data_IF_486159371798
#
_entry.id   IF_486159371798
#
_cell.length_a   1.000
_cell.length_b   1.000
_cell.length_c   1.000
_cell.angle_alpha   90.00
_cell.angle_beta   90.00
_cell.angle_gamma   90.00
#
_symmetry.space_group_name_H-M   'P 1'
#
loop_
_entity.id
_entity.type
_entity.pdbx_description
1 polymer ?
#
# COMPACT_ATOMS: atom_id res chain seq x y z
N UNK A 1 29.46 -8.38 0.87
CA UNK A 1 28.61 -7.75 1.94
C UNK A 1 26.80 -7.46 1.30
N UNK A 2 25.87 -7.42 2.10
CA UNK A 2 25.04 -7.57 2.06
C UNK A 2 24.60 -5.76 0.71
N UNK A 3 25.03 -4.94 0.57
CA UNK A 3 25.12 -3.94 -0.37
C UNK A 3 25.54 -4.62 -1.74
N UNK A 4 26.41 -5.66 -1.77
CA UNK A 4 26.78 -6.31 -3.21
C UNK A 4 25.58 -7.00 -3.94
N UNK A 5 24.84 -7.57 -2.70
CA UNK A 5 23.80 -8.45 -3.45
C UNK A 5 22.73 -7.73 -3.41
N UNK A 6 22.78 -6.23 -3.06
CA UNK A 6 21.21 -5.50 -3.45
C UNK A 6 21.54 -4.59 -4.41
N UNK A 7 22.79 -4.17 -4.67
CA UNK A 7 23.16 -3.69 -6.31
C UNK A 7 22.96 -4.58 -7.32
N UNK A 8 22.97 -5.81 -7.23
CA UNK A 8 22.70 -6.92 -8.16
C UNK A 8 21.44 -6.76 -8.31
N UNK A 9 20.26 -6.12 -7.43
CA UNK A 9 18.75 -6.60 -7.76
C UNK A 9 18.66 -5.27 -8.57
N UNK A 10 19.90 -3.97 -8.77
CA UNK A 10 19.62 -2.91 -9.34
C UNK A 10 20.18 -3.40 -10.84
N UNK A 11 21.12 -3.95 -10.85
CA UNK A 11 21.81 -3.79 -12.39
C UNK A 11 21.46 -5.54 -13.03
N UNK A 12 21.35 -6.55 -12.15
CA UNK A 12 20.57 -7.72 -12.52
C UNK A 12 19.27 -8.60 -12.30
N UNK A 13 18.07 -7.91 -11.99
CA UNK A 13 16.93 -8.09 -11.39
C UNK A 13 16.92 -9.38 -11.18
N UNK A 14 16.78 -10.31 -12.77
CA UNK A 14 16.30 -11.60 -12.76
C UNK A 14 17.04 -12.83 -12.27
N UNK A 15 18.70 -12.09 -12.22
CA UNK A 15 19.99 -13.32 -11.39
C UNK A 15 19.29 -13.11 -9.78
N UNK A 16 19.30 -11.62 -9.90
CA UNK A 16 18.84 -11.64 -7.60
C UNK A 16 17.20 -12.35 -7.91
N UNK A 17 16.75 -12.00 -8.43
CA UNK A 17 15.08 -12.84 -8.39
C UNK A 17 15.74 -14.41 -8.35
N UNK A 18 16.52 -14.76 -8.92
CA UNK A 18 16.93 -16.23 -9.26
C UNK A 18 17.12 -16.73 -8.05
N UNK A 19 18.51 -16.01 -7.49
CA UNK A 19 19.14 -16.08 -5.98
C UNK A 19 18.46 -15.96 -4.54
N UNK A 20 17.16 -15.24 -4.46
CA UNK A 20 16.36 -14.83 -3.77
C UNK A 20 15.43 -16.15 -3.46
N UNK A 21 15.01 -16.84 -5.05
CA UNK A 21 14.04 -17.57 -4.89
C UNK A 21 14.99 -18.96 -4.48
N UNK A 22 16.15 -18.96 -5.28
CA UNK A 22 16.99 -20.13 -4.57
C UNK A 22 17.26 -20.41 -2.78
N UNK A 23 17.70 -18.87 -2.25
CA UNK A 23 17.49 -18.51 -0.69
C UNK A 23 16.64 -19.33 0.05
N UNK A 24 15.34 -18.77 -0.37
CA UNK A 24 14.07 -19.06 0.20
C UNK A 24 14.15 -20.25 -0.22
N UNK A 25 14.12 -20.91 -0.96
CA UNK A 25 13.73 -22.44 -1.36
C UNK A 25 14.61 -23.33 0.11
N UNK A 26 15.93 -22.71 0.28
CA UNK A 26 16.54 -23.86 1.42
C UNK A 26 16.10 -22.66 2.33
N UNK A 27 16.05 -22.06 2.98
CA UNK A 27 15.24 -21.76 4.13
C UNK A 27 13.41 -22.52 4.16
N UNK A 28 13.01 -23.30 3.17
CA UNK A 28 11.83 -24.06 3.13
C UNK A 28 11.75 -25.24 4.52
N UNK A 29 13.26 -25.58 4.72
CA UNK A 29 13.17 -26.67 5.46
C UNK A 29 13.47 -26.21 7.02
N UNK A 30 13.70 -24.88 7.27
CA UNK A 30 13.50 -24.48 8.52
C UNK A 30 12.06 -23.84 8.86
N UNK A 31 10.68 -23.90 8.56
CA UNK A 31 9.77 -23.35 9.11
C UNK A 31 9.82 -22.35 8.83
N UNK A 32 10.15 -21.40 7.77
CA UNK A 32 10.02 -19.83 7.23
C UNK A 32 9.00 -19.57 6.33
N UNK A 33 8.24 -18.69 6.78
CA UNK A 33 6.91 -18.38 5.82
C UNK A 33 7.74 -17.33 4.78
N UNK A 34 7.30 -18.70 3.15
CA UNK A 34 8.10 -18.14 1.92
C UNK A 34 8.21 -16.50 1.48
N UNK A 35 6.63 -16.15 1.85
CA UNK A 35 5.99 -14.53 1.31
C UNK A 35 6.59 -13.70 2.24
N UNK A 36 6.58 -14.02 3.69
CA UNK A 36 7.09 -12.94 4.48
C UNK A 36 8.70 -13.07 4.17
N UNK A 37 9.45 -13.54 3.53
CA UNK A 37 10.72 -13.49 3.09
C UNK A 37 10.92 -12.80 1.67
N UNK A 38 10.12 -12.82 0.72
CA UNK A 38 9.49 -11.65 -0.45
C UNK A 38 9.67 -10.28 -0.02
N UNK A 39 8.49 -10.25 0.67
CA UNK A 39 7.91 -8.72 1.00
C UNK A 39 9.58 -8.22 1.95
N UNK A 40 10.29 -9.36 2.78
CA UNK A 40 11.07 -8.56 3.57
C UNK A 40 12.18 -7.66 2.72
N UNK A 41 12.46 -8.81 2.00
CA UNK A 41 13.95 -8.74 0.72
C UNK A 41 13.04 -7.21 -0.22
N UNK A 42 11.87 -7.18 -0.49
CA UNK A 42 11.22 -5.75 -1.09
C UNK A 42 11.39 -4.55 -0.40
N UNK A 43 11.29 -4.92 1.42
CA UNK A 43 10.86 -3.71 1.70
C UNK A 43 12.64 -3.42 1.90
N UNK A 44 13.67 -4.03 2.14
CA UNK A 44 14.95 -3.94 2.28
C UNK A 44 15.35 -2.99 1.07
N UNK A 45 14.82 -3.27 -0.14
CA UNK A 45 15.07 -2.74 -1.61
C UNK A 45 14.35 -1.29 -1.49
N UNK A 46 13.32 -0.98 -1.17
CA UNK A 46 12.73 0.40 -0.73
C UNK A 46 13.35 0.79 0.12
N UNK A 47 13.85 0.78 1.01
CA UNK A 47 14.38 1.56 2.25
C UNK A 47 15.61 1.99 1.67
N UNK A 48 16.88 0.98 0.85
CA UNK A 48 18.05 1.43 0.13
C UNK A 48 17.60 2.57 -1.27
N UNK A 49 16.29 2.58 -1.28
CA UNK A 49 15.73 3.84 -2.67
C UNK A 49 15.29 5.11 -1.99
N UNK A 50 15.45 5.30 -0.71
CA UNK A 50 14.51 5.76 0.19
C UNK A 50 12.90 5.83 -0.56
N UNK A 51 12.36 4.41 -0.85
CA UNK A 51 11.28 4.18 -1.34
C UNK A 51 10.74 4.94 -2.74
N UNK A 52 11.75 5.65 -3.62
CA UNK A 52 11.88 6.14 -4.81
C UNK A 52 12.79 6.09 -5.80
N UNK A 53 11.95 5.69 -6.67
CA UNK A 53 12.23 5.16 -8.03
C UNK A 53 12.29 6.42 -9.49
N UNK A 54 13.30 7.23 -9.31
CA UNK A 54 13.47 8.06 -10.76
C UNK A 54 12.58 7.43 -12.20
N UNK A 55 13.34 6.21 -12.65
CA UNK A 55 12.98 5.37 -13.53
C UNK A 55 11.16 5.78 -13.95
N UNK A 56 10.59 4.96 -12.82
CA UNK A 56 9.58 4.60 -12.66
C UNK A 56 9.04 6.02 -12.93
N UNK A 57 8.81 7.18 -12.52
CA UNK A 57 8.91 8.73 -12.10
C UNK A 57 8.68 9.19 -13.75
N UNK A 58 9.91 9.11 -14.68
CA UNK A 58 10.25 9.28 -15.73
C UNK A 58 8.86 8.27 -16.72
N UNK A 59 9.08 7.14 -16.78
CA UNK A 59 8.32 6.26 -17.59
C UNK A 59 6.26 7.06 -17.11
N UNK A 60 6.31 7.28 -15.72
CA UNK A 60 5.19 7.95 -15.65
C UNK A 60 4.72 9.27 -16.44
N UNK A 61 5.41 10.21 -16.23
CA UNK A 61 5.64 11.19 -17.25
C UNK A 61 5.14 11.19 -18.34
N UNK A 62 5.98 10.35 -19.14
CA UNK A 62 5.95 9.98 -20.54
C UNK A 62 4.42 9.44 -20.90
N UNK A 63 4.18 7.92 -19.55
CA UNK A 63 3.10 7.63 -20.04
C UNK A 63 1.65 8.82 -20.25
N UNK A 64 1.21 9.79 -19.20
CA UNK A 64 1.06 10.70 -18.91
C UNK A 64 0.92 11.48 -20.51
N UNK A 65 1.48 11.90 -20.97
CA UNK A 65 1.76 12.64 -22.30
C UNK A 65 1.59 11.82 -23.05
N UNK A 66 1.63 10.67 -23.28
CA UNK A 66 1.45 9.75 -24.51
C UNK A 66 -0.37 9.48 -24.22
N UNK A 67 -0.87 9.84 -23.46
CA UNK A 67 -1.94 9.06 -22.67
C UNK A 67 -2.86 10.47 -23.02
N UNK A 68 -2.58 11.77 -22.98
CA UNK A 68 -2.73 13.27 -22.78
C UNK A 68 -3.31 13.07 -21.59
N UNK A 69 -3.13 12.79 -20.21
CA UNK A 69 -3.99 12.64 -19.21
C UNK A 69 -3.31 14.15 -18.18
N UNK A 70 -3.94 15.16 -18.21
CA UNK A 70 -4.15 16.43 -17.82
C UNK A 70 -4.20 16.41 -15.96
N UNK A 71 -3.87 17.49 -14.80
CA UNK A 71 -4.71 17.37 -14.01
C UNK A 71 -6.15 17.53 -14.06
N UNK A 72 -6.78 17.91 -15.10
CA UNK A 72 -8.07 18.30 -15.12
C UNK A 72 -8.90 17.28 -15.69
N UNK A 73 -8.07 16.09 -16.18
CA UNK A 73 -9.09 15.23 -17.36
C UNK A 73 -9.64 14.57 -16.05
N UNK A 74 -11.09 14.35 -16.70
CA UNK A 74 -12.20 13.90 -16.08
C UNK A 74 -11.90 12.60 -16.79
N UNK A 75 -11.67 12.08 -17.87
CA UNK A 75 -11.85 10.82 -18.44
C UNK A 75 -10.48 9.92 -18.36
N UNK A 76 -10.26 10.08 -17.74
CA UNK A 76 -8.68 9.51 -17.42
C UNK A 76 -8.80 7.98 -16.93
N UNK A 77 -10.35 7.25 -17.27
CA UNK A 77 -10.70 5.99 -17.43
C UNK A 77 -10.72 5.47 -18.05
N UNK A 78 -11.22 6.29 -19.38
CA UNK A 78 -11.71 5.90 -20.73
C UNK A 78 -10.38 5.95 -21.38
N UNK A 79 -9.52 6.65 -21.30
CA UNK A 79 -7.95 6.82 -21.66
C UNK A 79 -7.14 5.36 -21.41
N UNK A 80 -6.83 5.03 -20.18
CA UNK A 80 -6.35 4.14 -19.77
C UNK A 80 -7.35 2.29 -20.92
N UNK A 81 -8.54 2.70 -20.88
CA UNK A 81 -9.15 1.96 -21.49
C UNK A 81 -8.85 1.41 -22.74
N UNK A 82 -9.09 2.13 -23.91
CA UNK A 82 -8.83 2.82 -25.10
C UNK A 82 -7.32 2.73 -25.65
N UNK A 83 -6.58 2.90 -24.70
CA UNK A 83 -4.94 2.31 -24.55
C UNK A 83 -4.71 1.12 -24.77
N UNK A 84 -5.20 -0.05 -23.40
CA UNK A 84 -5.32 -1.33 -23.07
C UNK A 84 -5.92 -1.72 -24.39
N UNK A 85 -6.97 -1.55 -24.93
CA UNK A 85 -7.83 -1.78 -26.36
C UNK A 85 -7.08 -1.90 -27.34
N UNK A 86 -6.61 -0.77 -27.76
CA UNK A 86 -5.97 -0.44 -29.09
C UNK A 86 -5.08 -1.06 -29.37
N UNK A 87 -3.88 -1.25 -27.95
CA UNK A 87 -2.32 -1.28 -28.00
C UNK A 87 -2.05 -2.66 -28.12
N UNK A 88 -3.52 -3.53 -26.60
CA UNK A 88 -3.26 -4.72 -26.44
C UNK A 88 -4.51 -5.99 -26.36
N UNK A 89 -5.37 -5.38 -27.06
CA UNK A 89 -6.34 -6.24 -27.15
C UNK A 89 -7.01 -6.72 -26.11
N UNK A 90 -6.98 -5.62 -25.04
CA UNK A 90 -7.87 -6.03 -24.02
C UNK A 90 -9.27 -5.75 -24.09
N UNK A 91 -10.44 -6.39 -23.20
CA UNK A 91 -11.57 -6.60 -23.14
C UNK A 91 -12.17 -6.16 -21.42
N UNK A 92 -13.48 -5.55 -21.47
CA UNK A 92 -12.96 -5.25 -19.69
C UNK A 92 -15.01 -5.63 -19.30
N UNK A 93 -15.27 -6.79 -18.54
CA UNK A 93 -16.46 -6.71 -17.68
C UNK A 93 -16.50 -6.30 -16.27
N UNK A 94 -17.10 -4.97 -16.57
CA UNK A 94 -17.36 -4.78 -15.43
C UNK A 94 -18.27 -4.86 -14.13
N UNK A 95 -19.18 -6.13 -14.58
CA UNK A 95 -19.93 -6.83 -13.82
C UNK A 95 -19.77 -8.54 -13.56
N UNK A 96 -17.99 -8.46 -13.47
CA UNK A 96 -17.13 -10.02 -14.41
C UNK A 96 -17.50 -11.35 -13.47
N UNK A 97 -17.77 -11.01 -12.31
CA UNK A 97 -18.59 -12.10 -11.47
C UNK A 97 -19.48 -12.29 -11.16
N UNK A 98 -20.78 -11.52 -12.24
CA UNK A 98 -22.17 -12.25 -11.72
C UNK A 98 -22.22 -13.76 -11.50
N UNK A 99 -21.75 -14.39 -12.99
CA UNK A 99 -21.87 -15.90 -12.75
C UNK A 99 -20.44 -17.00 -11.68
N UNK A 100 -20.13 -16.24 -11.27
CA UNK A 100 -19.17 -16.65 -10.28
C UNK A 100 -18.86 -16.22 -8.68
N UNK A 101 -20.33 -16.46 -8.04
CA UNK A 101 -20.64 -15.30 -6.98
C UNK A 101 -19.67 -15.95 -5.89
N UNK A 102 -18.84 -17.23 -5.64
CA UNK A 102 -17.42 -17.28 -4.94
C UNK A 102 -16.25 -16.71 -5.01
N UNK A 103 -16.34 -15.73 -6.36
CA UNK A 103 -14.93 -14.88 -6.77
C UNK A 103 -15.85 -13.21 -6.51
N UNK A 104 -16.34 -12.95 -5.76
CA UNK A 104 -17.23 -11.40 -5.39
C UNK A 104 -16.70 -10.82 -4.15
N UNK A 105 -15.56 -11.81 -3.49
CA UNK A 105 -14.38 -10.94 -2.86
C UNK A 105 -13.05 -10.21 -3.46
N UNK A 106 -12.63 -10.21 -4.57
CA UNK A 106 -12.37 -10.07 -5.64
C UNK A 106 -12.43 -8.58 -6.13
N UNK A 107 -11.31 -7.57 -6.53
CA UNK A 107 -11.47 -6.91 -6.81
C UNK A 107 -11.85 -6.84 -8.02
N UNK A 108 -10.55 -7.51 -8.70
CA UNK A 108 -10.30 -8.20 -10.10
C UNK A 108 -9.95 -9.46 -10.50
N UNK A 109 -10.31 -10.25 -11.43
CA UNK A 109 -9.43 -11.33 -12.47
C UNK A 109 -9.15 -10.77 -13.37
N UNK A 110 -7.61 -11.20 -14.48
CA UNK A 110 -7.59 -10.93 -15.35
C UNK A 110 -7.03 -12.68 -15.99
N UNK A 111 -8.00 -12.66 -17.06
CA UNK A 111 -7.94 -13.73 -17.63
C UNK A 111 -6.88 -13.74 -18.87
N UNK A 112 -5.64 -14.21 -18.68
CA UNK A 112 -4.65 -13.89 -19.74
C UNK A 112 -4.73 -14.53 -21.01
N UNK A 113 -4.14 -14.34 -22.36
CA UNK A 113 -4.41 -14.79 -23.54
C UNK A 113 -4.52 -13.39 -24.97
N UNK A 114 -4.25 -14.04 -25.87
CA UNK A 114 -4.35 -13.40 -27.56
C UNK A 114 -5.42 -11.97 -27.06
N UNK A 115 -6.77 -11.95 -26.10
CA UNK A 115 -7.24 -11.36 -26.11
C UNK A 115 -7.69 -10.90 -24.49
N UNK A 116 -6.67 -10.65 -23.86
CA UNK A 116 -6.70 -10.46 -22.55
C UNK A 116 -7.98 -9.64 -21.62
N UNK A 117 -8.65 -10.52 -20.67
CA UNK A 117 -10.46 -10.28 -20.30
C UNK A 117 -9.74 -9.91 -18.78
N UNK A 118 -10.18 -8.34 -18.43
CA UNK A 118 -10.30 -7.73 -17.27
C UNK A 118 -11.46 -7.65 -16.49
N UNK A 119 -12.20 -8.82 -15.59
CA UNK A 119 -13.20 -9.09 -15.40
C UNK A 119 -12.94 -7.81 -13.75
N UNK A 120 -13.97 -7.04 -13.85
CA UNK A 120 -13.93 -6.31 -12.59
C UNK A 120 -15.08 -6.41 -11.76
N UNK A 121 -15.47 -5.96 -10.03
CA UNK A 121 -16.30 -6.62 -9.49
C UNK A 121 -16.86 -5.08 -9.55
N UNK A 122 -18.39 -5.41 -9.65
CA UNK A 122 -19.62 -4.17 -9.40
C UNK A 122 -19.41 -3.42 -8.69
N UNK A 123 -18.95 -3.75 -6.95
CA UNK A 123 -19.19 -2.95 -5.77
C UNK A 123 -17.73 -2.38 -5.76
N UNK A 124 -16.99 -1.84 -7.26
CA UNK A 124 -15.88 -0.61 -6.97
C UNK A 124 -16.30 0.09 -7.10
N UNK A 125 -15.82 1.33 -6.11
CA UNK A 125 -15.57 2.79 -6.70
C UNK A 125 -15.16 3.21 -7.83
N UNK A 126 -15.52 4.31 -8.72
CA UNK A 126 -14.50 4.47 -9.88
C UNK A 126 -13.12 4.63 -9.67
N UNK A 127 -12.88 5.04 -8.48
CA UNK A 127 -11.14 5.73 -7.94
C UNK A 127 -10.70 3.97 -7.78
N UNK A 128 -11.16 3.06 -7.45
CA UNK A 128 -10.93 1.43 -7.20
C UNK A 128 -10.83 0.86 -8.73
N UNK A 129 -11.85 1.38 -9.68
CA UNK A 129 -11.98 0.95 -11.21
C UNK A 129 -10.48 1.53 -11.58
N UNK A 130 -10.31 2.90 -11.66
CA UNK A 130 -9.45 3.55 -12.05
C UNK A 130 -7.57 2.81 -11.71
N UNK A 131 -7.80 2.67 -10.67
CA UNK A 131 -6.79 2.39 -10.38
C UNK A 131 -6.31 1.06 -10.59
N UNK A 132 -7.03 0.61 -10.78
CA UNK A 132 -6.81 -1.49 -11.64
C UNK A 132 -6.25 -1.19 -12.72
N UNK A 133 -7.10 -0.02 -13.25
CA UNK A 133 -6.88 0.01 -15.12
C UNK A 133 -5.47 0.45 -15.31
N UNK A 134 -4.98 1.64 -14.09
CA UNK A 134 -3.88 2.11 -14.38
C UNK A 134 -2.81 1.26 -13.95
N UNK A 135 -2.91 -0.20 -12.72
CA UNK A 135 -2.18 -0.88 -12.81
C UNK A 135 -2.02 -1.68 -14.32
N UNK A 136 -2.94 -2.25 -14.72
CA UNK A 136 -2.99 -2.62 -15.81
C UNK A 136 -1.72 -2.21 -17.04
N UNK A 137 -2.35 -0.73 -16.83
CA UNK A 137 -1.71 -0.09 -18.33
C UNK A 137 0.28 -0.26 -17.13
N UNK A 138 0.35 0.05 -16.64
CA UNK A 138 1.60 -0.18 -15.57
C UNK A 138 2.36 -1.57 -15.90
N UNK A 139 1.33 -2.56 -15.57
CA UNK A 139 2.29 -4.04 -16.07
C UNK A 139 2.50 -3.84 -17.68
N UNK A 140 1.43 -3.69 -18.72
CA UNK A 140 2.28 -3.76 -19.95
C UNK A 140 3.12 -2.64 -20.46
N UNK A 141 3.47 -1.41 -19.77
CA UNK A 141 4.41 -0.38 -19.97
C UNK A 141 5.60 -1.08 -19.64
N UNK A 142 5.35 -1.64 -18.26
CA UNK A 142 7.12 -1.84 -17.59
C UNK A 142 7.66 -3.54 -18.42
N UNK A 143 6.13 -4.56 -19.44
CA UNK A 143 6.92 -5.36 -20.28
C UNK A 143 6.94 -6.27 -19.45
N UNK A 144 6.16 -6.54 -18.38
CA UNK A 144 6.43 -7.91 -17.43
C UNK A 144 5.42 -9.03 -17.58
N UNK A 145 5.94 -9.83 -17.28
CA UNK A 145 5.07 -10.97 -17.68
C UNK A 145 4.83 -11.82 -16.31
N UNK A 146 5.62 -12.01 -15.12
CA UNK A 146 5.33 -12.83 -14.24
C UNK A 146 4.65 -11.57 -13.01
N UNK A 147 3.37 -11.82 -12.94
CA UNK A 147 2.48 -10.49 -12.18
C UNK A 147 1.53 -11.46 -11.67
N UNK A 148 0.35 -11.03 -10.67
CA UNK A 148 -0.75 -11.62 -9.81
C UNK A 148 -1.98 -11.02 -10.66
N UNK A 149 -2.77 -12.37 -11.24
CA UNK A 149 -3.87 -12.33 -12.22
C UNK A 149 -5.17 -11.77 -11.43
N UNK A 150 -4.87 -11.45 -10.20
CA UNK A 150 -6.29 -11.32 -9.29
C UNK A 150 -5.51 -9.84 -8.18
N UNK A 151 -7.12 -9.26 -7.43
CA UNK A 151 -6.48 -8.67 -6.54
C UNK A 151 -5.93 -9.46 -4.94
N UNK A 152 -6.03 -10.73 -4.67
CA UNK A 152 -5.41 -11.23 -3.93
C UNK A 152 -3.86 -12.46 -3.68
N UNK A 153 -3.04 -12.44 -3.09
CA UNK A 153 -1.70 -12.36 -2.97
C UNK A 153 -1.66 -14.20 -3.11
N UNK A 154 -2.57 -14.68 -3.61
CA UNK A 154 -3.02 -16.24 -4.00
C UNK A 154 -1.87 -16.77 -4.97
N UNK A 155 -1.16 -15.82 -5.77
CA UNK A 155 -0.65 -16.24 -6.80
C UNK A 155 1.06 -15.83 -6.61
N UNK A 156 1.08 -15.33 -5.49
CA UNK A 156 2.52 -14.82 -5.12
C UNK A 156 3.60 -16.03 -5.45
N UNK A 157 4.00 -16.14 -6.37
CA UNK A 157 5.28 -17.66 -7.21
C UNK A 157 6.71 -17.45 -6.93
N UNK A 158 7.10 -16.00 -6.95
CA UNK A 158 8.34 -15.91 -6.97
C UNK A 158 8.84 -14.12 -6.31
N UNK A 159 10.20 -14.07 -6.25
CA UNK A 159 10.56 -12.62 -5.78
C UNK A 159 9.83 -11.71 -6.84
N UNK A 160 10.02 -12.46 -8.32
CA UNK A 160 10.15 -11.04 -9.12
C UNK A 160 8.43 -11.09 -9.52
N UNK A 161 7.51 -11.80 -8.99
CA UNK A 161 5.82 -11.55 -9.33
C UNK A 161 5.85 -10.64 -8.16
N UNK A 162 6.32 -10.65 -6.76
CA UNK A 162 6.10 -9.27 -5.70
C UNK A 162 6.52 -8.05 -6.17
N UNK A 163 7.98 -7.92 -6.88
CA UNK A 163 8.78 -6.90 -7.21
C UNK A 163 8.22 -6.43 -8.84
N UNK A 164 7.55 -7.25 -9.48
CA UNK A 164 6.68 -6.51 -10.53
C UNK A 164 5.50 -6.06 -9.95
N UNK A 165 4.81 -6.61 -8.93
CA UNK A 165 3.36 -5.98 -8.79
C UNK A 165 4.26 -4.27 -7.61
N UNK A 166 4.90 -4.29 -7.34
CA UNK A 166 5.34 -3.64 -6.37
C UNK A 166 5.67 -2.23 -7.26
N UNK A 167 6.25 -2.78 -8.70
CA UNK A 167 6.98 -1.50 -9.24
C UNK A 167 5.51 -0.91 -10.72
N UNK A 168 4.52 -1.86 -10.88
CA UNK A 168 3.24 -1.60 -11.86
C UNK A 168 2.54 -1.01 -10.31
N UNK A 169 2.36 -1.19 -9.14
CA UNK A 169 1.81 -0.34 -8.34
C UNK A 169 1.93 1.37 -8.17
N UNK A 170 3.35 1.25 -8.03
CA UNK A 170 4.22 2.82 -8.05
C UNK A 170 4.21 3.71 -9.06
N UNK A 171 4.38 2.80 -10.61
CA UNK A 171 3.92 3.35 -11.84
C UNK A 171 2.37 3.87 -11.89
N UNK A 172 1.79 3.25 -11.50
CA UNK A 172 0.03 3.25 -11.31
C UNK A 172 -0.06 4.82 -10.36
N UNK A 173 0.37 4.63 -9.33
CA UNK A 173 0.23 5.85 -8.49
C UNK A 173 0.83 7.22 -9.07
N UNK A 174 2.17 7.08 -9.36
CA UNK A 174 2.65 8.30 -9.86
C UNK A 174 2.07 8.64 -11.44
N UNK A 175 1.55 7.45 -12.22
CA UNK A 175 0.42 8.12 -13.07
C UNK A 175 -0.65 9.26 -12.95
N UNK A 176 -1.33 8.40 -11.78
CA UNK A 176 -2.63 9.14 -11.15
C UNK A 176 -1.91 10.25 -10.38
N UNK A 177 -1.07 10.17 -9.82
CA UNK A 177 -0.31 11.31 -8.87
C UNK A 177 0.58 12.08 -9.38
N UNK A 178 0.61 12.53 -10.34
CA UNK A 178 2.03 13.76 -11.04
C UNK A 178 2.36 14.17 -9.99
N UNK A 179 3.80 13.35 -10.09
CA UNK A 179 5.13 14.15 -8.83
C UNK A 179 5.33 15.58 -8.78
N UNK A 180 4.99 16.92 -9.44
CA UNK A 180 5.33 17.60 -9.66
C UNK A 180 4.12 18.13 -8.57
N UNK A 181 2.55 18.04 -9.71
CA UNK A 181 1.75 18.67 -8.78
C UNK A 181 1.46 18.17 -7.16
N UNK A 182 1.47 16.76 -7.03
CA UNK A 182 1.86 16.44 -5.55
C UNK A 182 2.61 16.62 -5.01
N UNK A 183 3.73 17.03 -5.10
CA UNK A 183 4.87 17.59 -4.71
C UNK A 183 4.30 19.30 -3.64
N UNK A 184 4.17 19.95 -4.92
CA UNK A 184 3.45 21.42 -4.38
C UNK A 184 1.93 21.34 -3.67
N UNK A 185 1.49 20.15 -3.75
CA UNK A 185 0.63 19.92 -2.88
C UNK A 185 0.81 19.91 -1.63
N UNK A 186 1.84 19.15 -1.40
CA UNK A 186 2.08 18.53 -0.12
C UNK A 186 3.26 19.87 0.81
N UNK A 187 3.74 20.45 -0.23
CA UNK A 187 4.06 21.97 0.32
C UNK A 187 3.35 22.70 0.84
N UNK A 188 2.48 22.99 0.26
CA UNK A 188 0.96 24.19 0.27
C UNK A 188 0.33 23.37 1.78
N UNK A 189 0.35 22.34 1.58
CA UNK A 189 -0.44 21.52 2.98
C UNK A 189 0.28 21.75 4.13
N UNK A 190 1.98 21.86 4.11
CA UNK A 190 2.89 21.77 5.27
C UNK A 190 3.26 22.90 5.52
N UNK A 191 2.49 24.12 4.69
CA UNK A 191 2.49 25.47 5.41
C UNK A 191 1.38 25.84 5.98
N UNK A 192 0.20 25.05 6.25
CA UNK A 192 -0.70 25.31 7.18
C UNK A 192 -0.36 25.65 8.38
N UNK A 193 -0.78 26.38 9.14
CA UNK A 193 -0.67 26.68 10.95
C UNK A 193 -1.45 25.64 11.37
N UNK A 194 -2.52 25.02 10.92
CA UNK A 194 -3.19 23.96 10.95
C UNK A 194 -3.62 22.68 10.54
N UNK A 195 -3.84 22.01 10.74
CA UNK A 195 -4.08 20.53 10.45
C UNK A 195 -5.72 20.39 10.80
N UNK A 196 -6.26 20.12 9.45
CA UNK A 196 -7.42 19.97 9.10
C UNK A 196 -8.23 18.83 8.70
N UNK A 197 -7.68 17.66 9.57
CA UNK A 197 -8.75 16.41 9.01
C UNK A 197 -9.35 16.09 7.55
N UNK A 198 -9.98 16.78 7.23
CA UNK A 198 -11.17 16.86 6.33
C UNK A 198 -10.41 17.18 5.16
N UNK A 199 -9.36 18.10 5.21
CA UNK A 199 -8.37 18.64 4.44
C UNK A 199 -7.99 17.64 3.39
N UNK A 200 -7.20 16.47 4.33
CA UNK A 200 -6.79 15.60 3.52
C UNK A 200 -7.84 14.38 2.98
N UNK A 201 -8.71 14.15 3.12
CA UNK A 201 -10.07 14.10 2.32
C UNK A 201 -10.01 14.50 0.94
N UNK A 202 -10.06 15.78 1.50
CA UNK A 202 -10.75 16.91 0.04
C UNK A 202 -9.54 16.66 -1.24
N UNK A 203 -8.09 16.86 -0.19
CA UNK A 203 -6.94 16.25 -1.09
C UNK A 203 -6.72 14.72 -2.32
N UNK A 204 -7.09 14.05 -0.90
CA UNK A 204 -8.00 12.41 -2.33
C UNK A 204 -8.26 12.60 -3.03
N UNK A 205 -9.67 12.97 -2.57
CA UNK A 205 -10.70 13.28 -3.96
C UNK A 205 -10.19 14.01 -5.05
N UNK A 206 -9.67 15.24 -4.95
CA UNK A 206 -9.50 15.96 -6.19
C UNK A 206 -8.27 15.54 -7.03
N UNK A 207 -7.47 14.72 -6.09
CA UNK A 207 -6.55 13.91 -7.03
C UNK A 207 -7.06 12.23 -7.24
N UNK A 208 -8.11 11.97 -7.19
CA UNK A 208 -8.68 10.81 -7.98
C UNK A 208 -7.98 9.75 -7.04
N UNK A 209 -8.09 9.58 -5.81
CA UNK A 209 -6.89 8.55 -5.65
C UNK A 209 -7.96 8.35 -4.20
N UNK A 210 -7.54 7.06 -3.77
CA UNK A 210 -7.98 6.14 -2.41
C UNK A 210 -6.44 6.41 -1.07
N UNK A 211 -7.06 6.44 -0.43
CA UNK A 211 -6.00 6.64 1.27
C UNK A 211 -4.77 5.91 0.69
N UNK A 212 -4.91 4.69 0.52
CA UNK A 212 -3.31 3.51 -0.11
C UNK A 212 -2.87 4.41 -0.32
N UNK A 213 -3.22 4.61 -2.60
CA UNK A 213 -2.61 5.31 -3.09
C UNK A 213 -2.03 6.59 -2.75
N UNK A 214 -2.60 7.93 -2.08
CA UNK A 214 -2.21 8.87 -1.42
C UNK A 214 -1.27 8.70 -0.47
N UNK A 215 -1.23 7.83 0.25
CA UNK A 215 -0.33 7.89 1.95
C UNK A 215 0.98 7.22 1.43
N UNK A 216 0.81 6.11 0.35
CA UNK A 216 1.80 5.55 -0.53
C UNK A 216 3.12 6.78 -1.31
N UNK A 217 2.10 7.54 -1.97
CA UNK A 217 2.53 8.53 -2.97
C UNK A 217 3.51 9.46 -1.37
N UNK A 218 2.81 9.52 -0.85
CA UNK A 218 3.45 10.77 0.48
C UNK A 218 5.34 10.17 0.43
N UNK A 219 4.76 8.61 0.97
CA UNK A 219 6.31 8.23 1.21
C UNK A 219 7.01 7.94 -0.04
N UNK A 220 6.92 8.05 -0.99
CA UNK A 220 7.57 7.43 -2.30
C UNK A 220 8.36 9.49 -2.11
N UNK A 221 7.47 10.60 -1.99
CA UNK A 221 7.95 12.07 -2.56
C UNK A 221 8.44 12.49 -1.28
N UNK A 222 7.78 12.56 -0.09
CA UNK A 222 8.66 12.90 1.27
C UNK A 222 9.99 13.00 1.35
N UNK A 223 10.59 11.50 1.14
CA UNK A 223 12.27 11.19 1.77
C UNK A 223 12.39 12.29 0.49
N UNK A 224 12.84 12.27 -0.97
CA UNK A 224 13.14 12.96 -2.14
C UNK A 224 13.16 14.09 -1.72
N UNK A 225 11.79 14.85 -1.59
CA UNK A 225 12.08 16.34 -1.80
C UNK A 225 11.83 17.23 -0.19
N UNK A 226 11.45 16.75 0.60
CA UNK A 226 11.52 17.25 1.49
C UNK A 226 12.75 17.09 2.41
N UNK A 227 13.71 16.06 1.66
CA UNK A 227 14.87 15.47 2.24
C UNK A 227 14.54 14.58 3.98
N UNK A 228 13.59 14.39 3.92
CA UNK A 228 13.14 13.60 5.01
C UNK A 228 12.91 12.01 5.38
N UNK A 229 13.97 11.13 5.47
CA UNK A 229 13.44 9.66 4.89
C UNK A 229 13.01 9.06 6.33
N UNK A 230 12.86 9.81 7.59
CA UNK A 230 12.51 9.10 8.94
C UNK A 230 10.82 9.16 8.92
N UNK A 231 10.42 7.98 8.11
CA UNK A 231 9.10 8.46 8.31
C UNK A 231 8.99 6.22 8.09
N UNK A 232 7.13 6.14 8.81
CA UNK A 232 6.84 5.05 8.75
C UNK A 232 5.84 5.16 7.83
N UNK A 233 5.11 3.66 7.17
CA UNK A 233 4.15 3.35 6.35
C UNK A 233 3.45 2.50 7.53
N UNK A 234 2.20 2.27 7.82
CA UNK A 234 1.51 1.27 7.79
C UNK A 234 -0.29 0.99 7.60
N UNK A 235 -0.40 -0.02 7.33
CA UNK A 235 -1.42 -0.55 6.54
C UNK A 235 -1.77 -1.60 7.60
N UNK A 236 -3.21 -1.70 8.65
CA UNK A 236 -3.63 -2.88 9.28
C UNK A 236 -4.91 -2.84 8.57
N UNK A 237 -5.41 -4.00 8.97
CA UNK A 237 -6.67 -4.61 8.50
C UNK A 237 -7.36 -5.34 9.97
N UNK A 238 -8.77 -4.70 9.37
CA UNK A 238 -9.47 -4.85 10.88
C UNK A 238 -10.95 -5.88 10.89
N UNK A 239 -10.34 -7.05 11.11
CA UNK A 239 -11.82 -8.03 11.07
C UNK A 239 -12.50 -7.93 12.27
N UNK A 240 -13.65 -7.66 11.89
CA UNK A 240 -15.39 -6.78 12.38
C UNK A 240 -15.67 -8.33 13.34
N UNK A 241 -15.40 -9.51 12.79
CA UNK A 241 -15.94 -10.65 13.53
C UNK A 241 -15.28 -11.05 14.40
N UNK A 242 -14.01 -11.25 14.80
CA UNK A 242 -13.28 -11.32 15.58
C UNK A 242 -12.60 -10.47 16.25
N UNK A 243 -12.94 -9.29 16.09
CA UNK A 243 -12.29 -8.03 16.54
C UNK A 243 -10.77 -7.83 16.42
N UNK A 244 -10.29 -8.20 15.22
CA UNK A 244 -7.98 -8.66 15.33
C UNK A 244 -7.90 -7.63 14.02
N UNK A 245 -6.62 -7.37 14.67
CA UNK A 245 -6.04 -5.90 13.42
C UNK A 245 -5.02 -6.42 13.49
N UNK A 246 -5.16 -7.07 11.57
CA UNK A 246 -3.42 -7.76 11.43
C UNK A 246 -2.76 -6.98 10.41
N UNK A 247 -1.44 -6.42 10.89
CA UNK A 247 -0.50 -5.69 9.86
C UNK A 247 0.18 -6.25 8.30
N UNK A 248 -0.85 -5.88 7.31
CA UNK A 248 -1.10 -6.14 6.23
C UNK A 248 -0.04 -5.58 5.29
N UNK A 249 0.50 -4.31 5.02
CA UNK A 249 1.60 -3.62 4.86
C UNK A 249 2.50 -2.70 5.72
N UNK A 250 3.89 -2.93 5.73
CA UNK A 250 4.62 -2.21 6.80
C UNK A 250 5.92 -1.49 5.67
N UNK A 251 6.26 -0.35 5.46
CA UNK A 251 7.47 0.24 5.11
C UNK A 251 7.68 1.07 5.83
N UNK A 252 9.16 0.98 6.57
CA UNK A 252 10.25 1.71 6.95
C UNK A 252 11.19 2.69 6.21
N UNK A 253 11.45 4.13 6.74
CA UNK A 253 12.16 4.85 5.83
C UNK A 253 13.66 5.05 6.87
N UNK A 254 14.84 5.48 5.90
CA UNK A 254 16.04 5.54 6.21
C UNK A 254 16.48 5.85 7.33
N UNK A 255 17.22 5.53 8.77
CA UNK A 255 17.51 6.21 9.83
C UNK A 255 16.57 6.92 10.93
N UNK A 256 15.47 5.49 10.99
CA UNK A 256 14.40 4.92 11.86
C UNK A 256 15.46 4.72 12.79
N UNK A 257 15.17 4.53 13.77
CA UNK A 257 15.63 3.44 14.77
C UNK A 257 15.50 2.09 14.99
N UNK A 258 16.13 1.28 14.35
CA UNK A 258 16.48 0.08 14.35
C UNK A 258 16.29 -0.53 16.07
N UNK A 259 15.04 -0.44 17.22
CA UNK A 259 15.02 -1.25 17.67
C UNK A 259 15.34 -3.10 17.93
N UNK A 260 15.90 -3.58 18.10
CA UNK A 260 16.45 -4.55 17.99
C UNK A 260 15.99 -5.93 19.10
N UNK A 261 15.19 -5.19 19.96
CA UNK A 261 14.63 -5.74 21.28
C UNK A 261 13.47 -5.50 21.59
N UNK A 262 12.46 -6.37 22.39
CA UNK A 262 11.23 -6.33 22.09
C UNK A 262 10.05 -5.47 22.25
N UNK A 263 9.06 -6.21 21.67
CA UNK A 263 7.72 -5.64 20.93
C UNK A 263 7.69 -3.96 21.08
N UNK A 264 8.36 -3.61 19.39
CA UNK A 264 8.98 -2.55 19.23
C UNK A 264 8.30 -1.13 19.63
N UNK A 265 9.16 -0.58 20.09
CA UNK A 265 8.20 1.06 20.25
C UNK A 265 7.69 1.45 19.16
N UNK A 266 8.37 1.34 17.75
CA UNK A 266 7.40 2.05 16.81
C UNK A 266 6.30 1.27 16.88
N UNK A 267 6.20 0.11 16.97
CA UNK A 267 4.96 -0.58 16.90
C UNK A 267 4.11 0.11 18.15
N UNK A 268 4.17 0.62 19.15
CA UNK A 268 3.40 1.07 20.17
C UNK A 268 2.99 1.95 19.54
N UNK A 269 3.72 3.15 19.14
CA UNK A 269 3.02 4.24 18.57
C UNK A 269 2.10 4.00 16.98
N UNK A 270 2.63 3.13 16.57
CA UNK A 270 1.56 2.75 14.76
C UNK A 270 0.51 2.12 15.57
N UNK A 271 -0.04 1.03 16.43
CA UNK A 271 -0.65 0.18 17.06
C UNK A 271 -2.17 0.96 17.57
N UNK A 272 -1.26 1.80 18.53
CA UNK A 272 -2.41 3.39 19.55
C UNK A 272 -2.85 3.88 18.29
N UNK A 273 -2.14 4.76 17.29
CA UNK A 273 -3.10 5.88 16.90
C UNK A 273 -4.15 4.74 15.53
N UNK A 274 -3.62 3.44 15.26
CA UNK A 274 -4.49 2.85 14.55
C UNK A 274 -6.01 2.57 15.39
N UNK A 275 -5.65 2.14 16.71
CA UNK A 275 -7.11 1.62 17.01
C UNK A 275 -7.74 2.14 17.67
N UNK A 276 -7.29 3.37 18.18
CA UNK A 276 -7.84 4.83 18.18
C UNK A 276 -8.97 5.60 17.02
N UNK A 277 -7.71 5.55 15.79
CA UNK A 277 -8.46 5.80 14.31
C UNK A 277 -9.91 4.99 14.18
N UNK A 278 -9.44 3.49 14.28
CA UNK A 278 -10.29 2.63 13.90
C UNK A 278 -11.64 2.60 14.77
N UNK A 279 -11.34 2.63 16.27
CA UNK A 279 -12.63 2.74 17.35
C UNK A 279 -13.54 3.94 16.75
N UNK A 280 -13.12 5.03 16.78
CA UNK A 280 -13.61 6.26 15.75
C UNK A 280 -14.58 5.89 14.71
N UNK A 281 -13.85 5.40 13.63
CA UNK A 281 -14.29 4.85 12.13
C UNK A 281 -16.14 4.25 12.93
N UNK A 282 -15.53 3.13 13.93
CA UNK A 282 -16.70 2.16 14.14
C UNK A 282 -17.73 3.01 14.73
N UNK A 283 -17.49 3.75 15.95
CA UNK A 283 -18.54 4.23 16.71
C UNK A 283 -19.14 5.34 16.22
N UNK A 284 -19.18 6.11 15.36
CA UNK A 284 -19.25 7.08 14.50
C UNK A 284 -19.99 6.42 13.15
N UNK A 285 -19.94 4.73 13.11
CA UNK A 285 -20.56 4.47 12.12
C UNK A 285 -20.54 4.58 10.40
N UNK A 286 -19.42 5.01 10.24
CA UNK A 286 -19.06 5.94 9.21
C UNK A 286 -18.66 4.73 8.08
N UNK A 287 -19.50 5.24 6.58
CA UNK A 287 -19.51 4.39 5.65
C UNK A 287 -18.26 5.01 3.76
N UNK A 288 -17.97 6.61 4.75
CA UNK A 288 -16.54 7.17 3.82
C UNK A 288 -15.42 7.20 4.83
N UNK A 289 -14.36 7.55 4.32
CA UNK A 289 -13.17 7.69 4.86
C UNK A 289 -13.20 8.89 5.99
N UNK A 290 -12.15 8.26 6.95
CA UNK A 290 -12.10 9.49 8.19
C UNK A 290 -10.93 9.41 8.31
N UNK A 291 -10.11 10.66 8.55
CA UNK A 291 -8.98 11.20 8.74
C UNK A 291 -8.75 11.53 10.06
N UNK A 292 -7.44 10.76 10.90
CA UNK A 292 -7.26 11.60 12.68
C UNK A 292 -5.82 12.55 12.02
N UNK A 293 -5.13 12.89 13.27
CA UNK A 293 -4.06 13.29 13.25
C UNK A 293 -3.55 13.11 14.63
N UNK A 294 -2.37 12.76 15.50
CA UNK A 294 -1.72 12.55 16.77
C UNK A 294 -0.38 13.44 16.81
N UNK A 295 0.03 13.62 17.50
CA UNK A 295 1.38 13.77 18.61
C UNK A 295 1.22 12.58 19.17
N UNK A 296 2.21 11.54 18.83
CA UNK A 296 2.93 10.60 19.58
C UNK A 296 3.87 9.95 20.14
N UNK A 297 4.23 9.84 21.03
CA UNK A 297 5.66 9.21 21.87
C UNK A 297 5.61 8.07 22.59
N UNK A 298 6.45 7.19 22.70
CA UNK A 298 6.51 6.24 23.39
C UNK A 298 7.12 6.81 24.56
N UNK A 299 6.70 6.29 26.00
CA UNK A 299 7.00 6.74 26.85
C UNK A 299 8.95 5.92 26.98
N UNK A 300 9.22 5.06 26.61
CA UNK A 300 11.04 4.69 26.96
C UNK A 300 11.81 5.60 25.98
N UNK A 301 11.52 6.07 24.98
CA UNK A 301 12.33 6.58 23.81
C UNK A 301 12.65 7.86 23.91
N UNK A 302 11.85 8.68 24.06
CA UNK A 302 11.64 10.01 23.68
C UNK A 302 11.14 10.03 22.12
N UNK A 303 11.43 10.00 21.40
CA UNK A 303 10.87 9.97 20.00
C UNK A 303 9.55 10.14 19.91
N UNK A 304 9.25 10.89 19.60
CA UNK A 304 8.18 11.98 19.12
C UNK A 304 7.69 11.69 17.52
N UNK A 305 6.42 11.10 17.19
CA UNK A 305 5.87 10.95 15.59
C UNK A 305 4.73 11.51 15.77
N UNK A 306 4.74 13.18 14.49
CA UNK A 306 3.10 12.99 13.90
C UNK A 306 2.65 12.45 12.88
N UNK A 307 1.69 11.34 13.44
CA UNK A 307 1.21 10.40 12.62
C UNK A 307 -0.40 10.66 12.10
N UNK A 308 -0.57 10.73 10.68
CA UNK A 308 -1.76 11.08 9.94
C UNK A 308 -2.15 9.71 9.68
N UNK A 309 -3.12 9.43 9.92
CA UNK A 309 -4.32 7.77 9.69
C UNK A 309 -5.38 8.12 9.33
N UNK A 310 -5.98 7.33 8.45
CA UNK A 310 -6.93 7.32 7.68
C UNK A 310 -7.45 5.86 7.80
N UNK A 311 -9.37 5.85 7.67
CA UNK A 311 -9.74 4.57 8.16
C UNK A 311 -10.81 4.47 7.18
N UNK A 312 -11.24 3.46 6.56
CA UNK A 312 -12.02 3.28 5.42
C UNK A 312 -12.69 2.13 5.34
N UNK A 313 -13.65 1.47 5.11
CA UNK A 313 -14.29 0.04 4.59
C UNK A 313 -13.38 -0.63 3.54
N UNK A 314 -12.78 -1.77 3.51
CA UNK A 314 -11.86 -2.42 2.20
C UNK A 314 -13.30 -3.43 1.63
N UNK A 315 -14.07 -2.06 0.35
CA UNK A 315 -14.60 -2.81 -0.83
C UNK A 315 -13.48 -3.95 -1.42
N UNK A 316 -14.43 -5.08 -2.09
CA UNK A 316 -15.57 -5.37 -1.54
C UNK A 316 -15.97 -6.18 -0.56
N UNK A 317 -14.83 -6.17 0.37
CA UNK A 317 -15.14 -7.33 2.09
C UNK A 317 -16.10 -6.37 2.87
N UNK A 318 -17.44 -6.70 3.01
CA UNK A 318 -18.15 -5.91 4.11
C UNK A 318 -17.72 -5.96 5.13
N UNK A 319 -17.12 -7.17 5.80
CA UNK A 319 -16.81 -7.13 7.36
C UNK A 319 -15.09 -6.88 7.56
N UNK A 320 -14.45 -6.76 6.98
CA UNK A 320 -13.06 -5.81 6.61
C UNK A 320 -12.78 -3.97 6.55
N UNK A 321 -12.62 -3.55 7.71
CA UNK A 321 -12.07 -2.30 7.92
C UNK A 321 -10.64 -1.92 7.62
N UNK A 322 -10.17 -1.11 6.76
CA UNK A 322 -8.80 -1.09 6.65
C UNK A 322 -8.28 0.62 7.28
N UNK A 323 -6.84 0.68 7.86
CA UNK A 323 -6.63 2.04 8.41
C UNK A 323 -5.12 1.97 8.12
N UNK A 324 -4.55 3.11 7.59
CA UNK A 324 -3.97 3.22 7.08
C UNK A 324 -2.88 4.73 7.49
N UNK A 325 -1.59 4.38 8.24
CA UNK A 325 -0.67 5.40 8.91
C UNK A 325 0.21 6.03 8.41
N UNK A 326 0.55 7.39 8.65
CA UNK A 326 2.41 7.52 7.52
C UNK A 326 2.62 8.24 9.17
N UNK A 327 3.68 8.20 9.82
CA UNK A 327 4.00 9.03 11.21
C UNK A 327 5.10 9.18 10.42
N UNK A 328 5.81 10.48 10.87
CA UNK A 328 6.72 10.93 11.00
C UNK A 328 7.80 11.46 11.50
N UNK A 329 8.85 11.29 12.41
CA UNK A 329 9.66 11.62 13.09
C UNK A 329 9.80 13.32 13.37
N UNK A 330 9.00 13.09 14.86
CA UNK A 330 9.30 14.82 14.61
C UNK A 330 10.78 15.19 15.22
N UNK A 331 11.56 15.94 14.37
CA UNK A 331 13.40 16.41 14.92
C UNK A 331 13.03 17.42 14.24
N UNK A 332 14.34 18.65 14.33
CA UNK A 332 14.56 19.74 14.40
C UNK A 332 13.88 19.99 12.23
N UNK A 333 14.61 19.04 11.51
CA UNK A 333 13.95 19.19 10.07
C UNK A 333 12.44 19.16 9.91
N UNK A 334 11.86 18.04 10.19
CA UNK A 334 10.27 18.38 10.37
C UNK A 334 10.10 19.07 10.65
N UNK A 335 10.28 19.85 11.68
CA UNK A 335 9.64 21.06 12.48
C UNK A 335 9.91 22.08 11.45
N UNK A 336 11.12 22.07 10.37
CA UNK A 336 11.43 23.62 10.08
C UNK A 336 10.52 23.45 8.46
N UNK A 337 9.32 22.05 8.54
CA UNK A 337 9.21 21.92 6.92
C UNK A 337 7.52 21.89 7.45
N UNK A 338 7.10 21.68 8.45
CA UNK A 338 5.90 21.48 8.93
C UNK A 338 5.08 22.35 9.65
N UNK A 339 4.42 23.65 9.56
CA UNK A 339 3.77 24.58 10.31
C UNK A 339 2.76 24.09 11.32
N UNK A 340 2.02 22.91 11.09
CA UNK A 340 0.74 22.76 12.00
C UNK A 340 1.42 20.94 12.43
N UNK A 341 2.97 21.67 12.84
CA UNK A 341 3.50 20.50 14.07
C UNK A 341 2.82 21.21 15.53
N UNK A 342 2.80 22.48 15.21
CA UNK A 342 3.21 23.30 16.52
C UNK A 342 0.87 23.54 16.81
N UNK A 343 0.48 23.04 15.53
CA UNK A 343 -0.81 23.57 15.74
C UNK A 343 -1.41 22.42 17.51
N UNK A 344 -2.17 23.63 18.34
CA UNK A 344 -2.30 23.15 19.58
C UNK A 344 -3.34 21.94 19.67
N UNK A 345 -4.39 22.35 18.09
CA UNK A 345 -4.92 21.30 18.32
C UNK A 345 -5.01 19.63 18.17
N UNK A 346 -3.50 19.64 17.67
CA UNK A 346 -3.31 18.14 17.27
C UNK A 346 -3.06 17.48 18.92
N UNK A 347 -3.69 16.73 19.14
CA UNK A 347 -3.64 15.87 20.52
C UNK A 347 -2.38 15.34 20.69
N UNK A 348 -1.62 15.45 21.82
CA UNK A 348 -0.20 14.79 21.98
C UNK A 348 -1.05 13.45 23.20
N UNK A 349 -0.25 12.41 23.02
CA UNK A 349 -0.30 11.12 23.59
C UNK A 349 1.07 10.17 23.93
N UNK A 350 1.20 10.17 25.32
CA UNK A 350 1.92 9.00 25.81
C UNK A 350 1.73 7.72 25.46
N UNK A 351 2.51 6.55 24.74
CA UNK A 351 2.43 5.61 24.47
C UNK A 351 3.17 4.61 25.71
N UNK A 352 2.19 3.99 26.52
CA UNK A 352 3.26 2.91 27.77
C UNK A 352 3.08 1.66 27.12
N UNK A 353 4.40 0.95 28.16
CA UNK A 353 4.22 -0.47 27.87
C UNK A 353 2.78 -1.05 28.33
N UNK A 354 2.74 -0.44 29.45
CA UNK A 354 1.08 -1.28 30.13
C UNK A 354 0.07 -1.25 28.68
N UNK A 355 -0.40 -0.07 28.01
CA UNK A 355 -0.84 0.27 26.95
C UNK A 355 -0.82 -1.14 25.93
N UNK A 356 0.33 -0.86 25.60
CA UNK A 356 1.08 -2.25 24.66
C UNK A 356 0.29 -3.66 25.31
N UNK A 357 0.33 -4.02 26.18
CA UNK A 357 0.33 -5.14 26.95
C UNK A 357 -1.05 -5.17 27.15
N UNK A 358 -2.23 -4.55 27.08
CA UNK A 358 -3.36 -4.31 27.41
C UNK A 358 -4.19 -4.56 26.05
N UNK A 359 -3.61 -4.37 25.09
CA UNK A 359 -3.84 -4.59 23.69
C UNK A 359 -2.89 -5.63 23.00
N UNK A 360 -2.37 -6.30 23.61
CA UNK A 360 -1.34 -6.92 22.76
C UNK A 360 -1.99 -8.08 22.06
N UNK A 361 -3.12 -8.86 22.25
CA UNK A 361 -4.17 -10.18 21.90
C UNK A 361 -5.01 -8.88 20.56
N UNK A 362 -5.42 -8.02 20.55
CA UNK A 362 -5.76 -7.30 19.63
C UNK A 362 -5.19 -7.03 18.44
N UNK A 363 -3.74 -7.07 18.53
CA UNK A 363 -2.81 -6.84 17.16
C UNK A 363 -2.22 -7.76 16.61
N UNK A 364 -2.20 -8.70 15.63
CA UNK A 364 -1.79 -9.40 15.06
C UNK A 364 -0.10 -8.95 13.81
N UNK A 365 0.70 -9.26 14.77
CA UNK A 365 2.00 -8.72 13.75
C UNK A 365 2.19 -9.73 12.77
N UNK A 366 2.16 -9.99 11.51
CA UNK A 366 2.28 -10.82 10.46
C UNK A 366 1.68 -9.97 8.99
N UNK A 367 2.34 -9.81 8.36
CA UNK A 367 1.77 -10.13 7.10
C UNK A 367 1.29 -11.21 6.53
N UNK A 368 -0.15 -11.46 6.11
CA UNK A 368 -1.31 -12.40 6.51
C UNK A 368 -0.53 -13.44 7.59
N UNK A 369 -0.77 -13.87 9.09
CA UNK A 369 -0.85 -15.06 9.47
C UNK A 369 -2.26 -15.49 9.55
N UNK A 370 -2.15 -16.92 9.01
CA UNK A 370 -3.56 -17.55 8.88
C UNK A 370 -3.14 -18.26 10.08
N UNK A 371 -4.63 -18.43 10.92
CA UNK A 371 -5.30 -19.64 11.65
C UNK A 371 -4.86 -20.74 10.04
N UNK A 372 -4.10 -21.37 10.38
CA UNK A 372 -2.88 -22.11 9.25
C UNK A 372 -4.16 -22.86 8.55
N UNK A 373 -4.87 -23.56 8.76
CA UNK A 373 -5.72 -24.70 8.12
C UNK A 373 -7.15 -24.34 7.67
N UNK A 374 -8.29 -23.29 7.89
CA UNK A 374 -9.13 -22.68 7.36
C UNK A 374 -9.07 -21.48 6.43
N UNK A 375 -7.59 -21.02 6.14
CA UNK A 375 -7.03 -20.24 5.45
C UNK A 375 -6.45 -20.64 4.47
N UNK A 376 -5.69 -21.51 4.16
CA UNK A 376 -5.03 -22.86 3.19
C UNK A 376 -6.55 -23.12 2.58
N UNK A 377 -6.96 -23.58 3.25
CA UNK A 377 -8.38 -24.55 2.53
C UNK A 377 -9.11 -23.48 1.51
N UNK A 378 -9.27 -22.62 2.32
CA UNK A 378 -9.53 -21.15 1.24
C UNK A 378 -9.16 -20.41 0.27
N UNK A 379 -7.86 -20.37 0.75
CA UNK A 379 -6.69 -20.27 -0.23
C UNK A 379 -6.74 -21.15 -1.62
N UNK A 380 -6.71 -22.67 -1.60
CA UNK A 380 -6.80 -23.66 -2.49
C UNK A 380 -8.19 -23.48 -2.95
N UNK A 381 -9.34 -23.41 -2.47
CA UNK A 381 -10.56 -23.44 -2.86
C UNK A 381 -10.70 -21.96 -4.23
N UNK A 382 -9.78 -21.06 -3.59
CA UNK A 382 -10.19 -19.88 -4.69
C UNK A 382 -9.27 -20.07 -5.40
N UNK A 383 -7.89 -20.84 -4.89
CA UNK A 383 -7.36 -20.55 -6.70
C UNK A 383 -7.64 -21.75 -7.45
N UNK A 384 -8.23 -22.75 -6.90
CA UNK A 384 -9.36 -23.60 -7.96
C UNK A 384 -10.17 -22.93 -8.48
N UNK A 385 -11.06 -22.36 -8.02
CA UNK A 385 -12.11 -21.51 -8.93
C UNK A 385 -11.76 -20.58 -9.70
N UNK A 386 -10.53 -19.52 -9.22
CA UNK A 386 -9.24 -18.78 -10.25
C UNK A 386 -9.51 -19.86 -11.65
N UNK A 387 -8.29 -20.91 -11.48
CA UNK A 387 -7.70 -21.59 -12.65
C UNK A 387 -9.57 -22.63 -13.37
N UNK A 388 -10.19 -22.48 -12.86
CA UNK A 388 -11.66 -22.92 -13.42
C UNK A 388 -11.83 -21.83 -14.30
N UNK A 389 -12.13 -20.49 -13.82
CA UNK A 389 -12.37 -19.36 -14.77
C UNK A 389 -11.34 -19.32 -15.84
N UNK A 390 -10.17 -19.11 -15.72
CA UNK A 390 -9.00 -19.04 -16.71
C UNK A 390 -9.02 -19.87 -17.49
N UNK A 391 -9.57 -21.20 -17.47
CA UNK A 391 -8.93 -22.46 -18.43
C UNK A 391 -10.46 -22.25 -20.01
N UNK A 392 -11.48 -21.74 -19.10
CA UNK A 392 -12.77 -21.78 -19.61
C UNK A 392 -12.61 -20.42 -21.13
#
# INVERSE_FOLDING_TARGET
SSHDLLVLLSTAPVQFSAFVDAVIRIGREHDFKVESLYFSVLRSYQEMHDNYFPELETKAQELRKQLGITQHSSNIADKLKDWLETKYNYSFDFDGFKDQPQLNKLRYLLIPGKRPKLLLNKKLSYTQQLFILSREVGFNALGVAKRPLTSSWIETLSFEHVLNNFRSYYLASALLLDERLFTKGLVDFTNKDRFTPPDVIRLMEQSHSNAEMFMLRITNLVPKYFRFPQLFFTRYNHALKDNVITLTKALNGSGLPQNVNSIGEDKACQRWVTYDTLTKFREAKQTKPICTVFKVQYEESHYQYLVISVAYPMLPSENLNCCISVGFLVNNRFISKTRFVNDPSIKEITVTKKWVMEHYETFEDGMPNPKLIEREEHLISLRKEIGGVIKK
#
